data_IF_051152560052
#
_entry.id   IF_051152560052
#
_cell.length_a   1.000
_cell.length_b   1.000
_cell.length_c   1.000
_cell.angle_alpha   90.00
_cell.angle_beta   90.00
_cell.angle_gamma   90.00
#
_symmetry.space_group_name_H-M   'P 1'
#
loop_
_entity.id
_entity.type
_entity.pdbx_description
1 polymer ?
#
# COMPACT_ATOMS: atom_id res chain seq x y z
N UNK A 1 13.31 -15.08 5.09
CA UNK A 1 12.62 -15.03 6.61
C UNK A 1 12.03 -13.57 6.70
N UNK A 2 13.16 -12.63 7.12
CA UNK A 2 12.65 -11.58 7.25
C UNK A 2 10.82 -10.94 6.89
N UNK A 3 10.86 -10.96 5.33
CA UNK A 3 9.66 -10.52 4.74
C UNK A 3 8.55 -11.65 5.35
N UNK A 4 8.74 -12.92 5.60
CA UNK A 4 7.58 -13.42 5.68
C UNK A 4 6.74 -12.84 7.25
N UNK A 5 8.08 -12.72 8.19
CA UNK A 5 8.13 -12.45 9.37
C UNK A 5 7.19 -10.94 9.41
N UNK A 6 7.78 -10.11 8.61
CA UNK A 6 7.10 -8.89 8.59
C UNK A 6 5.54 -9.24 8.51
N UNK A 7 5.50 -9.54 7.54
CA UNK A 7 3.67 -9.83 6.96
C UNK A 7 3.30 -10.44 7.65
N UNK A 8 3.75 -11.17 8.69
CA UNK A 8 2.94 -11.76 10.05
C UNK A 8 2.56 -10.94 11.49
N UNK A 9 4.05 -9.74 11.36
CA UNK A 9 3.38 -8.75 12.34
C UNK A 9 2.73 -7.59 11.81
N UNK A 10 2.50 -7.37 10.66
CA UNK A 10 1.73 -6.72 9.82
C UNK A 10 0.40 -6.96 9.98
N UNK A 11 -0.22 -8.42 9.78
CA UNK A 11 -1.18 -8.96 9.72
C UNK A 11 -1.89 -9.11 11.16
N UNK A 12 -1.11 -9.20 12.29
CA UNK A 12 -1.10 -9.66 13.68
C UNK A 12 -1.74 -8.02 14.09
N UNK A 13 -0.67 -6.70 13.74
CA UNK A 13 -1.00 -5.39 14.18
C UNK A 13 -1.98 -5.13 13.71
N UNK A 14 -2.89 -5.14 12.14
CA UNK A 14 -3.99 -4.63 11.52
C UNK A 14 -5.18 -5.61 12.41
N UNK A 15 -4.88 -7.06 12.62
CA UNK A 15 -5.82 -7.58 13.05
C UNK A 15 -6.31 -7.05 14.82
N UNK A 16 -5.42 -6.59 16.12
CA UNK A 16 -5.36 -6.37 16.50
C UNK A 16 -6.36 -4.90 16.73
N UNK A 17 -5.60 -3.46 15.61
CA UNK A 17 -5.96 -2.43 15.56
C UNK A 17 -7.64 -2.69 15.30
N UNK A 18 -8.14 -2.97 13.83
CA UNK A 18 -9.31 -2.81 13.42
C UNK A 18 -10.10 -4.18 14.17
N UNK A 19 -10.02 -5.45 14.57
CA UNK A 19 -10.78 -5.99 15.37
C UNK A 19 -11.50 -7.03 14.03
N UNK A 20 -10.98 -7.03 12.94
CA UNK A 20 -12.13 -7.30 11.92
C UNK A 20 -10.90 -8.16 10.73
N UNK A 21 -10.81 -9.62 10.90
CA UNK A 21 -9.87 -9.90 9.70
C UNK A 21 -9.83 -9.27 8.62
N UNK A 22 -10.71 -8.66 7.76
CA UNK A 22 -11.11 -8.61 6.14
C UNK A 22 -10.09 -7.47 6.29
N UNK A 23 -10.02 -6.53 6.94
CA UNK A 23 -9.14 -5.38 7.07
C UNK A 23 -7.19 -5.81 7.00
N UNK A 24 -6.98 -7.16 7.91
CA UNK A 24 -5.84 -7.70 7.71
C UNK A 24 -5.90 -8.20 6.29
N UNK A 25 -6.93 -8.82 5.57
CA UNK A 25 -6.44 -9.86 4.29
C UNK A 25 -6.43 -8.55 3.21
N UNK A 26 -6.60 -7.62 3.26
CA UNK A 26 -6.92 -6.86 2.29
C UNK A 26 -5.98 -6.06 2.26
N UNK A 27 -5.04 -5.84 3.31
CA UNK A 27 -3.91 -4.71 3.50
C UNK A 27 -2.94 -5.82 3.01
N UNK A 28 -2.64 -7.28 3.35
CA UNK A 28 -1.77 -8.01 2.78
C UNK A 28 -1.93 -8.63 1.17
N UNK A 29 -3.04 -8.44 0.72
CA UNK A 29 -3.50 -8.15 -0.46
C UNK A 29 -2.72 -7.35 -1.13
N UNK A 30 -2.77 -5.98 -0.62
CA UNK A 30 -2.68 -4.64 -1.57
C UNK A 30 -1.08 -4.86 -1.33
N UNK A 31 -0.43 -4.99 -0.41
CA UNK A 31 0.77 -5.22 -0.16
C UNK A 31 1.72 -6.12 -1.02
N UNK A 32 0.86 -7.34 -0.72
CA UNK A 32 1.66 -8.52 -1.71
C UNK A 32 1.76 -7.54 -3.47
N UNK A 33 0.46 -7.38 -3.82
CA UNK A 33 0.31 -6.56 -5.17
C UNK A 33 1.58 -5.63 -5.51
N UNK A 34 1.80 -4.73 -4.16
CA UNK A 34 3.17 -3.13 -4.78
C UNK A 34 4.30 -4.32 -4.76
N UNK A 35 4.74 -5.23 -3.83
CA UNK A 35 5.96 -5.81 -4.20
C UNK A 35 6.23 -6.75 -5.28
N UNK A 36 5.15 -7.03 -6.18
CA UNK A 36 5.16 -7.86 -7.78
C UNK A 36 4.93 -7.13 -8.08
N UNK A 37 4.30 -5.47 -8.51
CA UNK A 37 4.36 -4.84 -8.95
C UNK A 37 6.24 -4.05 -9.34
N UNK A 38 6.49 -3.98 -8.40
CA UNK A 38 7.87 -3.28 -8.10
C UNK A 38 8.64 -4.28 -8.51
N UNK A 39 8.58 -5.83 -8.28
CA UNK A 39 9.32 -6.94 -9.16
C UNK A 39 9.20 -7.27 -10.36
N UNK A 40 7.92 -7.01 -11.04
CA UNK A 40 7.60 -6.88 -12.52
C UNK A 40 8.12 -5.51 -12.96
N UNK A 41 8.39 -4.16 -12.57
CA UNK A 41 8.96 -3.63 -13.21
C UNK A 41 11.05 -3.48 -13.01
N UNK A 42 11.22 -4.22 -12.10
CA UNK A 42 12.56 -4.36 -11.80
C UNK A 42 13.03 -5.35 -13.25
N UNK A 43 12.02 -6.83 -13.38
CA UNK A 43 12.41 -7.83 -14.23
C UNK A 43 12.49 -6.96 -15.79
N UNK A 44 11.42 -6.39 -15.92
CA UNK A 44 11.34 -5.68 -17.89
C UNK A 44 11.91 -4.77 -18.18
N UNK A 45 12.42 -4.09 -16.68
CA UNK A 45 13.94 -3.03 -17.21
C UNK A 45 14.81 -3.21 -16.99
N UNK A 46 15.67 -4.52 -16.63
CA UNK A 46 16.65 -5.18 -16.28
C UNK A 46 17.26 -5.41 -17.24
N UNK A 47 18.48 -4.56 -17.63
CA UNK A 47 19.84 -4.27 -18.72
C UNK A 47 19.31 -2.99 -19.60
N UNK A 48 18.04 -3.09 -19.58
CA UNK A 48 17.29 -1.72 -20.42
C UNK A 48 18.07 -0.40 -20.13
N UNK A 49 17.87 0.03 -18.61
CA UNK A 49 18.23 1.45 -18.23
C UNK A 49 19.57 1.28 -17.82
N UNK A 50 20.08 2.54 -17.64
CA UNK A 50 21.25 3.02 -17.76
C UNK A 50 22.30 2.69 -16.20
N UNK A 51 21.54 2.06 -15.63
CA UNK A 51 21.79 1.86 -13.60
C UNK A 51 21.44 0.31 -13.70
N UNK A 52 22.30 -0.21 -12.60
CA UNK A 52 22.17 -1.46 -12.09
C UNK A 52 20.59 -1.59 -11.59
N UNK A 53 19.65 -2.71 -11.94
CA UNK A 53 18.80 -3.68 -11.19
C UNK A 53 19.03 -4.74 -10.36
N UNK A 54 20.11 -4.55 -10.17
CA UNK A 54 20.40 -5.77 -9.47
C UNK A 54 19.07 -5.94 -7.69
N UNK A 55 19.34 -7.35 -7.90
CA UNK A 55 17.94 -7.93 -6.20
C UNK A 55 19.22 -8.45 -5.46
N UNK A 56 19.93 -7.44 -5.13
CA UNK A 56 20.73 -7.56 -3.46
C UNK A 56 20.32 -6.51 -2.37
N UNK A 57 21.01 -6.63 -0.86
CA UNK A 57 20.41 -6.36 0.37
C UNK A 57 19.53 -5.14 -0.03
N UNK A 58 20.07 -4.47 -0.58
CA UNK A 58 19.61 -2.94 -0.66
C UNK A 58 18.16 -2.85 -0.84
N UNK A 59 18.23 -4.06 -2.38
CA UNK A 59 16.81 -4.42 -2.83
C UNK A 59 15.81 -4.92 -1.82
N UNK A 60 16.28 -5.82 -0.90
CA UNK A 60 15.38 -6.02 -0.08
C UNK A 60 14.71 -5.04 1.24
N UNK A 61 15.54 -4.15 1.78
CA UNK A 61 15.47 -3.20 2.52
C UNK A 61 14.43 -1.85 1.71
N UNK A 62 14.43 -2.04 0.64
CA UNK A 62 13.96 -0.99 -0.35
C UNK A 62 12.35 -1.70 -0.47
N UNK A 63 12.63 -2.74 -0.67
CA UNK A 63 10.70 -3.62 -0.16
C UNK A 63 10.11 -3.33 1.38
N UNK A 64 11.04 -3.50 1.81
CA UNK A 64 10.50 -3.48 3.39
C UNK A 64 10.13 -2.08 3.97
N UNK A 65 10.83 -1.21 3.26
CA UNK A 65 10.31 0.12 3.30
C UNK A 65 9.36 0.40 2.24
N UNK A 66 9.12 0.06 1.32
CA UNK A 66 7.35 0.76 0.57
C UNK A 66 6.42 -0.54 1.24
N UNK A 67 6.68 -1.59 1.92
CA UNK A 67 5.85 -2.55 2.70
C UNK A 67 5.02 -1.14 3.84
N UNK A 68 6.45 -0.54 4.76
CA UNK A 68 5.60 0.78 5.47
C UNK A 68 5.32 2.00 5.21
N UNK A 69 5.72 2.35 3.78
CA UNK A 69 4.67 2.83 3.58
C UNK A 69 3.43 2.97 3.11
N UNK A 70 3.39 1.81 2.25
CA UNK A 70 1.54 1.24 1.67
C UNK A 70 1.30 0.61 2.68
N UNK A 71 1.50 0.45 4.06
CA UNK A 71 0.54 -0.01 5.09
C UNK A 71 0.19 1.31 5.93
N UNK A 72 1.21 2.01 6.17
CA UNK A 72 0.40 3.25 6.82
C UNK A 72 -0.34 4.13 5.82
N UNK A 73 -0.55 4.00 4.90
CA UNK A 73 -1.00 4.67 4.04
C UNK A 73 -3.09 4.16 3.94
N UNK A 74 -2.90 2.36 3.71
CA UNK A 74 -3.92 1.79 4.43
C UNK A 74 -4.45 1.90 5.27
N UNK A 75 -3.93 1.85 6.31
CA UNK A 75 -3.91 2.14 8.15
C UNK A 75 -5.03 3.43 8.16
N UNK A 76 -4.73 4.65 7.43
CA UNK A 76 -5.28 5.78 7.59
C UNK A 76 -6.74 5.42 7.18
N UNK A 77 -6.47 4.86 5.66
CA UNK A 77 -7.79 4.85 4.98
C UNK A 77 -8.92 3.77 5.17
N UNK A 78 -8.96 2.50 6.35
CA UNK A 78 -9.35 2.00 6.77
C UNK A 78 -9.65 2.40 8.45
N UNK A 79 -9.01 3.40 8.79
CA UNK A 79 -9.70 4.20 9.66
C UNK A 79 -10.74 5.09 9.63
N UNK A 80 -10.30 5.60 8.35
CA UNK A 80 -11.50 6.49 8.35
C UNK A 80 -12.42 6.21 7.91
N UNK A 81 -12.68 4.81 6.69
CA UNK A 81 -14.23 4.19 6.38
C UNK A 81 -14.49 3.59 7.82
N UNK A 82 -13.83 3.10 8.76
CA UNK A 82 -14.68 2.55 9.57
C UNK A 82 -15.14 3.48 10.80
N UNK A 83 -14.12 4.96 11.02
CA UNK A 83 -15.14 6.41 11.34
C UNK A 83 -16.29 6.44 10.85
N UNK A 84 -16.77 6.33 9.55
CA UNK A 84 -17.47 6.42 8.61
C UNK A 84 -18.30 5.64 8.51
N UNK A 85 -18.50 4.67 8.70
CA UNK A 85 -19.34 3.71 8.76
C UNK A 85 -19.97 3.32 10.09
N UNK A 86 -19.29 4.05 11.03
CA UNK A 86 -20.08 4.14 12.54
C UNK A 86 -20.71 5.61 12.51
N UNK A 87 -20.39 6.34 12.16
CA UNK A 87 -21.19 7.93 12.63
C UNK A 87 -22.22 7.84 11.35
N UNK A 88 -22.10 7.49 9.74
CA UNK A 88 -23.32 7.16 8.81
C UNK A 88 -23.85 6.01 8.77
N UNK A 89 -24.58 5.08 9.70
CA UNK A 89 -25.29 4.01 9.51
C UNK A 89 -26.02 4.04 8.59
N UNK A 90 -27.33 4.78 8.13
CA UNK A 90 -28.30 4.85 7.59
C UNK A 90 -28.13 5.47 6.49
N UNK A 91 -26.72 5.41 5.85
CA UNK A 91 -26.72 5.46 4.34
C UNK A 91 -25.74 4.49 3.95
N UNK A 92 -26.31 4.72 1.92
CA UNK A 92 -25.68 3.17 1.88
C UNK A 92 -24.24 3.09 1.79
N UNK A 93 -23.66 1.71 2.53
CA UNK A 93 -22.39 1.59 2.57
C UNK A 93 -21.77 2.20 1.49
N UNK A 94 -21.62 1.86 -0.11
CA UNK A 94 -20.97 2.19 -0.47
C UNK A 94 -20.60 3.90 -0.97
N UNK A 95 -22.01 4.68 -0.44
CA UNK A 95 -21.41 6.06 -0.46
C UNK A 95 -20.57 6.37 0.57
N UNK A 96 -20.78 5.96 1.83
CA UNK A 96 -19.83 6.32 2.73
C UNK A 96 -18.43 5.71 2.74
N UNK A 97 -18.37 4.74 1.97
CA UNK A 97 -17.20 4.36 1.59
C UNK A 97 -16.18 5.51 0.12
N UNK A 98 -16.95 6.01 -0.44
CA UNK A 98 -16.80 6.54 -1.15
C UNK A 98 -16.73 7.72 -0.53
N UNK A 99 -17.34 8.54 0.52
CA UNK A 99 -17.06 9.59 0.95
C UNK A 99 -15.86 9.47 2.04
N UNK A 100 -15.30 8.60 2.29
CA UNK A 100 -14.22 7.81 3.36
C UNK A 100 -13.07 8.32 2.55
N UNK A 101 -12.52 7.90 1.10
CA UNK A 101 -11.94 8.27 0.73
C UNK A 101 -11.59 9.29 -0.44
N UNK A 102 -12.81 10.15 -0.23
CA UNK A 102 -12.02 11.61 -1.02
C UNK A 102 -12.08 12.41 0.50
N UNK A 103 -12.03 11.83 1.52
CA UNK A 103 -11.59 12.47 2.75
C UNK A 103 -10.51 12.16 2.88
N UNK A 104 -9.59 11.11 2.77
CA UNK A 104 -8.37 10.83 2.73
C UNK A 104 -7.52 10.86 1.80
N UNK A 105 -7.91 11.38 0.51
CA UNK A 105 -7.22 11.15 -0.64
C UNK A 105 -6.15 12.35 -0.63
N UNK A 106 -6.44 13.45 -0.67
CA UNK A 106 -5.41 14.81 -0.13
C UNK A 106 -4.62 14.40 0.68
N UNK A 107 -4.82 13.77 2.04
CA UNK A 107 -3.35 13.43 2.78
C UNK A 107 -2.88 12.04 1.70
N UNK A 108 -3.32 11.41 1.45
CA UNK A 108 -2.54 10.34 1.32
C UNK A 108 -1.94 10.88 0.01
N UNK A 109 -2.37 11.73 -1.15
CA UNK A 109 -1.61 12.70 -2.16
C UNK A 109 -0.64 13.47 -1.72
N UNK A 110 -0.75 13.71 -0.30
CA UNK A 110 0.09 15.04 -0.09
C UNK A 110 1.41 14.24 0.52
N UNK A 111 1.46 13.19 1.10
CA UNK A 111 2.10 12.32 1.70
C UNK A 111 3.32 11.71 0.68
N UNK A 112 2.62 11.21 0.00
CA UNK A 112 3.27 10.53 -0.87
C UNK A 112 4.11 10.84 -1.65
N UNK A 113 3.42 12.42 -2.26
CA UNK A 113 4.25 13.34 -3.14
C UNK A 113 5.17 13.85 -2.70
N UNK A 114 5.12 14.16 -1.49
CA UNK A 114 6.57 14.76 -0.03
C UNK A 114 7.33 13.90 -0.60
N UNK A 115 7.12 12.47 -0.32
CA UNK A 115 8.43 11.75 -0.18
C UNK A 115 8.40 11.44 -1.67
N UNK A 116 7.94 11.38 -2.77
CA UNK A 116 8.85 11.18 -4.38
C UNK A 116 9.25 12.76 -4.36
N UNK A 117 9.21 13.33 -3.91
CA UNK A 117 9.98 14.49 -4.23
C UNK A 117 11.39 14.35 -3.78
N UNK A 118 11.55 13.83 -2.19
CA UNK A 118 12.58 13.55 -1.81
C UNK A 118 13.36 12.34 -2.39
N UNK A 119 12.87 11.20 -2.85
CA UNK A 119 13.63 10.17 -3.62
C UNK A 119 14.00 10.74 -5.08
N UNK A 120 12.87 11.55 -5.50
CA UNK A 120 13.30 12.14 -7.30
C UNK A 120 14.80 13.16 -7.24
N UNK A 121 14.97 13.57 -6.01
CA UNK A 121 16.68 14.64 -5.46
C UNK A 121 17.27 13.18 -5.52
N UNK A 122 16.95 12.76 -4.51
CA UNK A 122 18.25 11.00 -4.44
C UNK A 122 18.62 10.30 -5.39
N UNK A 123 17.13 10.26 -6.55
CA UNK A 123 17.55 9.45 -7.30
C UNK A 123 18.51 10.06 -8.94
N UNK A 124 18.49 11.50 -8.99
CA UNK A 124 19.07 12.20 -10.09
C UNK A 124 20.44 12.89 -9.32
N UNK A 125 20.47 13.20 -7.51
CA UNK A 125 21.65 13.44 -7.60
C UNK A 125 22.30 12.72 -6.72
N UNK A 126 21.83 11.21 -6.72
CA UNK A 126 22.48 10.01 -5.91
C UNK A 126 23.52 9.55 -6.93
N UNK A 127 24.77 9.18 -6.57
CA UNK A 127 25.30 8.08 -6.93
C UNK A 127 24.99 6.65 -7.63
N UNK A 128 25.50 5.90 -8.64
CA UNK A 128 25.08 4.79 -9.20
C UNK A 128 24.83 3.73 -8.52
N UNK A 129 25.04 3.27 -7.28
CA UNK A 129 25.23 2.39 -6.14
C UNK A 129 23.72 2.56 -5.67
N UNK A 130 23.27 3.93 -5.36
CA UNK A 130 22.02 3.22 -4.90
C UNK A 130 20.75 3.74 -5.54
N UNK A 131 20.98 3.99 -7.08
CA UNK A 131 20.21 4.77 -8.03
C UNK A 131 18.63 3.41 -8.29
N UNK A 132 19.29 1.85 -8.37
CA UNK A 132 18.37 0.61 -8.48
C UNK A 132 17.97 0.91 -6.98
N UNK A 133 18.27 1.02 -5.60
CA UNK A 133 17.74 1.27 -4.84
C UNK A 133 16.24 2.24 -4.54
N UNK A 134 16.64 3.75 -5.10
CA UNK A 134 15.90 4.34 -4.81
C UNK A 134 14.92 4.19 -5.83
N UNK A 135 15.26 3.91 -7.00
CA UNK A 135 14.29 3.67 -8.13
C UNK A 135 13.16 2.73 -7.83
N UNK A 136 13.46 1.32 -6.82
CA UNK A 136 12.51 0.51 -6.16
C UNK A 136 11.61 1.77 -5.08
N UNK A 137 12.07 1.82 -4.19
CA UNK A 137 11.26 3.01 -3.55
C UNK A 137 10.17 3.98 -4.12
N UNK A 138 10.69 4.53 -5.49
CA UNK A 138 10.06 5.53 -6.15
C UNK A 138 8.67 4.79 -6.51
N UNK A 139 8.82 3.70 -7.43
CA UNK A 139 7.92 3.11 -7.85
C UNK A 139 6.99 2.61 -6.57
N UNK A 140 7.73 1.84 -5.60
CA UNK A 140 6.62 1.55 -4.70
C UNK A 140 5.72 2.42 -3.88
N UNK A 141 6.66 3.82 -3.28
CA UNK A 141 5.42 4.92 -3.35
C UNK A 141 4.28 5.10 -4.35
N UNK A 142 4.39 5.06 -5.72
CA UNK A 142 4.05 5.43 -6.27
C UNK A 142 2.59 4.38 -6.26
N UNK A 143 3.38 3.19 -6.71
CA UNK A 143 1.97 2.34 -6.50
C UNK A 143 1.14 1.85 -4.98
N UNK A 144 2.14 1.58 -4.13
CA UNK A 144 1.52 1.71 -2.81
C UNK A 144 0.61 2.99 -2.00
N UNK A 145 0.54 4.20 -2.45
CA UNK A 145 -0.55 5.13 -2.98
C UNK A 145 -1.78 4.55 -3.97
N UNK A 146 -1.50 4.54 -4.86
CA UNK A 146 -2.78 4.23 -5.27
C UNK A 146 -3.44 2.39 -5.00
N UNK A 147 -2.71 1.47 -4.51
CA UNK A 147 -2.81 0.41 -3.78
C UNK A 147 -3.74 0.55 -2.59
N UNK A 148 -3.66 1.49 -2.08
CA UNK A 148 -4.42 1.39 -0.99
C UNK A 148 -5.61 2.30 -0.72
N UNK A 149 -5.87 3.06 -2.06
CA UNK A 149 -7.30 3.98 -2.44
C UNK A 149 -7.85 2.96 -2.98
N UNK A 150 -7.17 2.25 -4.17
CA UNK A 150 -7.91 1.46 -5.43
C UNK A 150 -8.00 -0.29 -5.33
N UNK A 151 -6.88 -1.27 -4.62
CA UNK A 151 -6.84 -2.27 -3.96
C UNK A 151 -7.22 -2.46 -3.30
N UNK A 152 -6.94 -2.05 -1.53
CA UNK A 152 -7.30 -2.73 -0.34
C UNK A 152 -8.68 -2.29 -0.18
N UNK A 153 -9.22 -0.92 -0.66
CA UNK A 153 -10.87 -1.12 -0.50
C UNK A 153 -12.05 -1.55 -0.90
N UNK A 154 -11.74 -2.03 -2.14
CA UNK A 154 -13.00 -2.32 -2.99
C UNK A 154 -12.92 -4.36 -2.18
N UNK A 155 -11.80 -4.40 -1.82
CA UNK A 155 -11.46 -5.85 -1.40
C UNK A 155 -11.81 -6.02 0.41
N UNK A 156 -12.08 -4.64 1.14
CA UNK A 156 -12.90 -4.88 2.59
C UNK A 156 -14.21 -4.47 2.13
N UNK A 157 -14.63 -4.01 0.83
CA UNK A 157 -16.10 -4.18 0.79
C UNK A 157 -16.85 -5.36 0.11
N UNK A 158 -16.05 -6.04 -0.58
CA UNK A 158 -16.28 -7.96 -1.04
C UNK A 158 -15.92 -8.42 -0.14
N UNK A 159 -15.16 -8.71 0.81
CA UNK A 159 -14.93 -9.50 1.90
C UNK A 159 -16.16 -9.24 3.16
N UNK A 160 -16.89 -7.81 3.17
CA UNK A 160 -17.33 -7.37 4.35
C UNK A 160 -19.06 -7.79 3.96
N UNK A 161 -19.08 -8.05 2.52
CA UNK A 161 -20.74 -8.18 1.33
C UNK A 161 -20.87 -9.87 1.86
N UNK A 162 -19.96 -10.16 1.60
CA UNK A 162 -20.13 -11.84 1.60
C UNK A 162 -20.51 -12.73 2.96
N UNK A 163 -20.67 -11.65 4.09
CA UNK A 163 -21.62 -12.00 5.41
C UNK A 163 -23.12 -11.34 5.30
N UNK A 164 -23.62 -11.03 4.21
CA UNK A 164 -24.88 -10.50 3.90
C UNK A 164 -25.99 -11.28 2.85
N UNK A 165 -25.24 -12.04 2.35
CA UNK A 165 -26.02 -13.20 1.80
C UNK A 165 -27.16 -13.68 2.00
N UNK A 166 -27.38 -13.83 2.97
CA UNK A 166 -28.07 -14.41 3.98
C UNK A 166 -29.36 -13.93 4.24
N UNK A 167 -30.21 -13.35 2.91
CA UNK A 167 -31.81 -13.08 2.85
C UNK A 167 -32.24 -12.53 1.69
N UNK A 168 -32.31 -13.30 0.70
CA UNK A 168 -33.31 -13.38 0.02
C UNK A 168 -34.81 -13.06 0.31
#
# INVERSE_FOLDING_TARGET
MSIVFSFIVIFLYILIRFKKWQFGVAALVAVFHDVLVVLGVFSIFYGILPFSLEIDQAFIAAILTVVGYSINDTVVVFDRIREYLGRYKRDEKEEVINRSLNSTLSRTINTSLSTFFVLLMIFIFGGEMIRGFVFALMVGVVVGTYSSLCVATPIVVDLDKDKGTGKK
#
